data_IF_431253201284
#
_entry.id   IF_431253201284
#
_cell.length_a   1.000
_cell.length_b   1.000
_cell.length_c   1.000
_cell.angle_alpha   90.00
_cell.angle_beta   90.00
_cell.angle_gamma   90.00
#
_symmetry.space_group_name_H-M   'P 1'
#
loop_
_entity.id
_entity.type
_entity.pdbx_description
1 polymer ?
#
# COMPACT_ATOMS: atom_id res chain seq x y z
N UNK A 1 -21.13 -12.52 9.49
CA UNK A 1 -20.26 -13.22 9.23
C UNK A 1 -18.75 -12.40 9.68
N UNK A 2 -17.75 -12.55 10.43
CA UNK A 2 -16.66 -11.77 10.87
C UNK A 2 -15.34 -12.19 10.05
N UNK A 3 -14.29 -11.28 9.59
CA UNK A 3 -13.50 -11.75 8.86
C UNK A 3 -12.25 -10.54 8.98
N UNK A 4 -11.06 -11.19 8.93
CA UNK A 4 -9.83 -10.27 8.97
C UNK A 4 -9.84 -9.53 6.97
N UNK A 5 -9.40 -8.44 7.83
CA UNK A 5 -8.70 -7.57 6.32
C UNK A 5 -7.62 -7.15 6.81
N UNK A 6 -6.45 -7.56 5.79
CA UNK A 6 -5.02 -7.43 5.77
C UNK A 6 -4.57 -6.95 4.58
N UNK A 7 -3.91 -6.49 3.94
CA UNK A 7 -2.63 -6.14 2.63
C UNK A 7 -1.82 -5.68 2.77
N UNK A 8 -1.19 -5.14 2.11
CA UNK A 8 0.31 -4.85 1.93
C UNK A 8 1.55 -5.38 2.78
N UNK A 9 1.03 -6.71 2.77
CA UNK A 9 2.47 -7.30 3.47
C UNK A 9 3.99 -7.29 3.13
N UNK A 10 3.96 -6.63 1.87
CA UNK A 10 5.50 -6.68 1.45
C UNK A 10 6.48 -7.64 2.11
N UNK A 11 6.00 -8.85 1.83
CA UNK A 11 7.06 -9.93 2.73
C UNK A 11 8.53 -9.68 1.77
N UNK A 12 9.78 -9.87 2.30
CA UNK A 12 11.05 -9.68 2.00
C UNK A 12 11.34 -8.25 1.72
N UNK A 13 10.98 -7.35 2.44
CA UNK A 13 10.93 -5.71 2.27
C UNK A 13 12.44 -5.17 3.15
N UNK A 14 12.79 -4.62 2.68
CA UNK A 14 14.19 -4.12 3.47
C UNK A 14 13.58 -2.42 4.19
N UNK A 15 14.08 -1.81 4.91
CA UNK A 15 13.84 -0.62 5.62
C UNK A 15 15.46 -0.03 5.50
N UNK A 16 15.42 0.42 5.00
CA UNK A 16 16.87 1.08 4.38
C UNK A 16 17.68 -0.06 3.91
N UNK A 17 18.73 -0.37 4.73
CA UNK A 17 19.60 -1.60 4.59
C UNK A 17 19.42 -2.53 5.55
N UNK A 18 18.71 -2.40 6.22
CA UNK A 18 18.20 -3.54 7.38
C UNK A 18 16.80 -4.39 6.88
N UNK A 19 17.07 -5.61 6.66
CA UNK A 19 16.09 -6.76 6.36
C UNK A 19 15.06 -7.12 7.27
N UNK A 20 14.03 -7.07 6.76
CA UNK A 20 12.59 -6.95 7.90
C UNK A 20 12.24 -8.19 8.19
N UNK A 21 13.22 -9.23 7.67
CA UNK A 21 12.80 -11.01 7.43
C UNK A 21 12.13 -11.01 9.37
N UNK A 22 12.98 -11.44 9.99
CA UNK A 22 12.68 -11.42 11.53
C UNK A 22 11.09 -10.89 12.05
N UNK A 23 10.98 -9.67 11.80
CA UNK A 23 10.18 -8.49 12.28
C UNK A 23 8.78 -9.21 11.46
N UNK A 24 8.57 -9.66 10.43
CA UNK A 24 7.62 -10.06 9.50
C UNK A 24 7.12 -11.38 9.95
N UNK A 25 7.55 -12.19 10.35
CA UNK A 25 7.94 -13.40 11.00
C UNK A 25 7.39 -13.20 12.32
N UNK A 26 7.18 -12.47 13.42
CA UNK A 26 6.97 -12.09 14.46
C UNK A 26 5.55 -11.36 14.02
N UNK A 27 5.11 -10.36 13.22
CA UNK A 27 4.14 -10.09 13.42
C UNK A 27 2.93 -11.12 12.77
N UNK A 28 3.43 -11.65 11.94
CA UNK A 28 2.75 -12.78 10.91
C UNK A 28 2.32 -13.98 12.12
N UNK A 29 3.27 -14.40 12.73
CA UNK A 29 2.33 -15.21 13.96
C UNK A 29 1.50 -14.63 14.99
N UNK A 30 1.58 -13.34 15.35
CA UNK A 30 0.71 -12.50 16.08
C UNK A 30 -0.54 -12.95 15.38
N UNK A 31 -0.66 -12.25 13.99
CA UNK A 31 -1.93 -12.56 13.15
C UNK A 31 -2.35 -13.79 13.11
N UNK A 32 -1.84 -15.02 13.57
CA UNK A 32 -2.27 -16.27 13.62
C UNK A 32 -2.65 -16.60 14.87
N UNK A 33 -1.94 -15.66 15.75
CA UNK A 33 -2.43 -16.04 17.38
C UNK A 33 -3.94 -15.39 17.07
N UNK A 34 -4.58 -14.14 16.46
CA UNK A 34 -5.80 -13.51 16.79
C UNK A 34 -6.44 -14.51 16.34
N UNK A 35 -6.17 -15.50 14.72
CA UNK A 35 -7.11 -16.19 13.76
C UNK A 35 -7.43 -17.04 15.00
N UNK A 36 -6.44 -17.66 15.99
CA UNK A 36 -7.11 -18.93 16.56
C UNK A 36 -7.82 -18.36 17.78
N UNK A 37 -7.61 -17.56 18.36
CA UNK A 37 -8.11 -16.57 19.10
C UNK A 37 -9.75 -15.99 18.89
N UNK A 38 -9.60 -15.37 17.62
CA UNK A 38 -11.54 -14.26 17.30
C UNK A 38 -11.47 -15.17 16.45
N UNK A 39 -11.13 -16.42 15.88
CA UNK A 39 -11.83 -17.03 14.94
C UNK A 39 -12.82 -16.59 13.98
N UNK A 40 -12.34 -15.74 13.06
CA UNK A 40 -13.34 -15.18 11.83
C UNK A 40 -13.58 -16.12 10.87
N UNK A 41 -14.61 -16.08 10.48
CA UNK A 41 -15.28 -16.80 9.22
C UNK A 41 -14.12 -16.58 8.04
N UNK A 42 -13.70 -16.02 7.64
CA UNK A 42 -12.77 -15.60 6.75
C UNK A 42 -11.57 -14.83 6.75
N UNK A 43 -10.40 -14.96 6.31
CA UNK A 43 -9.54 -14.15 6.06
C UNK A 43 -9.15 -13.38 4.60
N UNK A 44 -9.30 -12.17 4.49
CA UNK A 44 -9.25 -11.18 2.90
C UNK A 44 -7.41 -10.87 2.96
N UNK A 45 -6.81 -10.67 2.13
CA UNK A 45 -5.33 -10.21 2.05
C UNK A 45 -5.71 -9.69 1.09
N UNK A 46 -5.54 -8.30 0.70
CA UNK A 46 -6.44 -7.03 -0.62
C UNK A 46 -4.84 -6.79 -0.94
N UNK A 47 -4.25 -7.65 -1.83
CA UNK A 47 -2.50 -7.68 -2.31
C UNK A 47 -1.50 -7.05 -1.42
N UNK A 48 -0.29 -6.51 -2.72
CA UNK A 48 1.20 -6.64 -2.44
C UNK A 48 1.23 -7.75 -0.87
N UNK A 49 1.50 -8.99 -1.66
CA UNK A 49 1.75 -10.67 -0.51
C UNK A 49 3.28 -9.84 -0.69
N UNK A 50 4.58 -9.70 -1.60
CA UNK A 50 5.03 -9.15 -1.98
C UNK A 50 5.71 -8.23 -2.22
N UNK A 51 7.04 -7.71 -2.03
CA UNK A 51 7.55 -6.58 -1.85
C UNK A 51 8.02 -6.09 -3.44
N UNK A 52 8.33 -7.23 -3.78
CA UNK A 52 8.69 -7.26 -5.43
C UNK A 52 8.13 -8.58 -6.20
N UNK A 53 7.93 -8.18 -7.50
CA UNK A 53 7.25 -9.21 -8.55
C UNK A 53 8.09 -10.12 -8.61
N UNK A 54 9.59 -10.34 -8.37
CA UNK A 54 10.42 -11.85 -8.38
C UNK A 54 10.67 -11.65 -6.59
N UNK A 55 10.20 -12.23 -5.88
CA UNK A 55 10.37 -12.49 -4.31
C UNK A 55 11.92 -13.24 -4.15
N UNK A 56 12.33 -13.34 -3.07
CA UNK A 56 13.68 -14.08 -3.25
C UNK A 56 13.00 -15.40 -2.55
N UNK A 57 13.30 -16.39 -2.48
CA UNK A 57 13.04 -17.91 -2.21
C UNK A 57 12.59 -17.45 -0.44
N UNK A 58 13.26 -16.63 0.51
CA UNK A 58 13.06 -16.76 1.58
C UNK A 58 11.66 -16.07 1.95
N UNK A 59 11.43 -14.93 1.14
CA UNK A 59 10.11 -14.41 1.42
C UNK A 59 9.04 -15.19 0.58
N UNK A 60 9.30 -16.25 -0.31
CA UNK A 60 8.16 -17.53 -0.58
C UNK A 60 8.28 -18.30 0.81
N UNK A 61 9.48 -18.71 1.62
CA UNK A 61 9.10 -19.68 2.49
C UNK A 61 8.58 -18.92 3.11
N UNK A 62 8.53 -17.88 3.90
CA UNK A 62 7.73 -16.91 5.00
C UNK A 62 6.41 -17.04 4.37
N UNK A 63 5.73 -16.50 3.14
CA UNK A 63 4.33 -16.84 3.30
C UNK A 63 4.16 -18.44 2.78
N UNK A 64 4.44 -19.27 2.52
CA UNK A 64 4.56 -20.39 2.54
C UNK A 64 3.99 -20.76 4.05
N UNK A 65 4.89 -20.37 5.07
CA UNK A 65 4.84 -21.28 6.60
C UNK A 65 3.60 -20.50 7.11
N UNK A 66 3.36 -19.28 6.19
CA UNK A 66 2.05 -18.01 7.28
C UNK A 66 0.76 -18.70 6.82
N UNK A 67 0.78 -19.27 5.48
CA UNK A 67 -0.56 -19.76 5.00
C UNK A 67 -0.86 -20.95 5.00
N UNK A 68 0.65 -22.07 5.71
CA UNK A 68 0.43 -23.48 5.63
C UNK A 68 -0.37 -23.35 7.43
N UNK A 69 0.17 -22.47 8.14
CA UNK A 69 -0.15 -22.13 10.12
C UNK A 69 -1.49 -22.20 9.82
N UNK A 70 -1.85 -21.22 8.83
CA UNK A 70 -3.40 -20.77 8.79
C UNK A 70 -4.15 -21.58 8.51
N UNK A 71 -3.89 -22.23 7.05
CA UNK A 71 -5.17 -23.73 6.79
C UNK A 71 -5.14 -24.81 7.86
N UNK A 72 -3.81 -24.57 8.77
CA UNK A 72 -4.35 -25.77 9.93
C UNK A 72 -5.29 -25.76 10.80
N UNK A 73 -5.41 -24.19 10.94
CA UNK A 73 -6.60 -23.80 12.11
C UNK A 73 -7.96 -24.47 11.95
N UNK A 74 -8.45 -25.01 12.89
CA UNK A 74 -9.55 -26.29 12.87
C UNK A 74 -10.92 -25.41 13.72
N UNK A 75 -11.82 -25.27 12.87
CA UNK A 75 -12.12 -25.52 11.70
C UNK A 75 -11.41 -24.41 10.60
N UNK A 76 -11.41 -24.93 9.30
CA UNK A 76 -10.60 -24.36 8.43
C UNK A 76 -11.31 -23.30 7.85
N UNK A 77 -10.33 -21.76 8.28
CA UNK A 77 -11.07 -20.57 7.90
C UNK A 77 -10.58 -20.19 6.25
N UNK A 78 -11.47 -19.88 5.26
CA UNK A 78 -11.36 -19.46 3.81
C UNK A 78 -10.07 -18.00 3.93
N UNK A 79 -9.42 -18.41 2.93
CA UNK A 79 -8.37 -17.13 2.84
C UNK A 79 -8.70 -16.92 1.44
N UNK A 80 -9.12 -15.32 1.53
CA UNK A 80 -9.14 -14.35 -0.06
C UNK A 80 -7.88 -14.05 -0.19
N UNK A 81 -7.06 -14.01 -1.39
CA UNK A 81 -6.35 -13.21 -1.66
C UNK A 81 -5.95 -12.73 -3.22
N UNK A 82 -5.86 -11.92 -3.17
CA UNK A 82 -5.75 -11.11 -4.58
C UNK A 82 -3.94 -10.25 -5.07
N UNK A 83 -3.75 -10.21 -5.60
CA UNK A 83 -2.53 -9.43 -5.96
C UNK A 83 -2.54 -7.13 -5.81
N UNK A 84 -1.08 -7.40 -5.54
CA UNK A 84 -1.17 -5.40 -5.71
C UNK A 84 -0.56 -5.38 -6.75
N UNK A 85 -0.03 -4.44 -6.95
CA UNK A 85 0.71 -3.85 -8.00
C UNK A 85 2.52 -3.96 -7.69
N UNK A 86 2.63 -4.31 -6.50
CA UNK A 86 4.26 -5.17 -6.56
C UNK A 86 4.24 -6.78 -6.39
N UNK A 87 3.19 -7.29 -6.67
CA UNK A 87 3.02 -8.77 -6.88
C UNK A 87 3.16 -8.97 -8.16
N UNK A 88 3.69 -10.36 -8.62
CA UNK A 88 3.75 -10.88 -10.13
C UNK A 88 2.70 -12.03 -10.31
N UNK A 89 1.35 -11.14 -10.87
CA UNK A 89 -0.40 -12.26 -11.25
C UNK A 89 0.22 -13.37 -11.35
N UNK A 90 1.19 -13.86 -12.55
CA UNK A 90 1.32 -15.15 -12.77
C UNK A 90 2.23 -15.91 -12.03
N UNK A 91 3.10 -15.58 -11.34
CA UNK A 91 4.26 -15.87 -10.05
C UNK A 91 2.81 -16.51 -8.98
N UNK A 92 2.00 -15.87 -8.64
CA UNK A 92 1.19 -15.75 -7.41
C UNK A 92 0.34 -16.88 -7.73
N UNK A 93 -0.64 -16.97 -8.77
CA UNK A 93 -1.29 -17.71 -9.81
C UNK A 93 -1.05 -19.24 -9.19
N UNK A 94 0.26 -18.96 -9.01
CA UNK A 94 0.78 -20.47 -9.05
C UNK A 94 0.44 -21.97 -8.08
N UNK A 95 -0.24 -23.06 -8.32
CA UNK A 95 -0.92 -23.74 -7.50
C UNK A 95 -2.28 -23.67 -7.41
N UNK A 96 -3.27 -22.27 -7.72
CA UNK A 96 -4.23 -21.47 -7.02
C UNK A 96 -5.04 -22.43 -7.32
N UNK A 97 -5.46 -23.61 -7.92
CA UNK A 97 -6.13 -24.84 -8.31
C UNK A 97 -6.11 -25.75 -7.39
N UNK A 98 -5.00 -25.99 -6.63
CA UNK A 98 -4.49 -26.88 -5.69
C UNK A 98 -5.11 -26.31 -4.49
N UNK A 99 -4.49 -24.84 -4.16
CA UNK A 99 -5.26 -24.15 -2.53
C UNK A 99 -6.56 -24.01 -2.73
N UNK A 100 -7.11 -23.63 -3.61
CA UNK A 100 -8.59 -23.96 -3.78
C UNK A 100 -9.05 -24.69 -3.00
N UNK A 101 -8.68 -25.84 -3.28
CA UNK A 101 -9.45 -27.36 -2.84
C UNK A 101 -8.83 -27.18 -1.25
N UNK A 102 -8.07 -26.23 -0.56
CA UNK A 102 -8.33 -26.11 0.88
C UNK A 102 -8.70 -25.16 1.23
N UNK A 103 -9.53 -24.35 0.52
CA UNK A 103 -10.36 -22.98 1.02
C UNK A 103 -8.86 -21.82 0.66
N UNK A 104 -8.25 -21.94 0.02
CA UNK A 104 -7.56 -21.19 -0.34
C UNK A 104 -7.95 -20.21 -1.92
N UNK A 105 -8.17 -19.03 -1.97
CA UNK A 105 -8.34 -18.37 -3.15
C UNK A 105 -7.84 -17.44 -3.32
N UNK A 106 -6.76 -17.96 -4.11
CA UNK A 106 -5.97 -16.57 -4.69
C UNK A 106 -5.74 -16.42 -6.07
N UNK A 107 -6.26 -15.39 -6.40
CA UNK A 107 -6.33 -14.16 -7.71
C UNK A 107 -5.48 -13.33 -7.90
N UNK A 108 -5.07 -13.23 -8.75
CA UNK A 108 -3.48 -12.84 -9.74
C UNK A 108 -4.21 -11.89 -10.71
N UNK A 109 -4.99 -12.52 -11.54
CA UNK A 109 -5.28 -11.56 -12.88
C UNK A 109 -6.30 -11.39 -12.66
N UNK A 110 -6.57 -9.92 -13.19
CA UNK A 110 -8.02 -9.10 -13.64
C UNK A 110 -8.87 -10.41 -14.99
N UNK A 111 -9.72 -9.84 -15.34
CA UNK A 111 -10.44 -10.49 -16.28
C UNK A 111 -9.24 -10.28 -17.85
N UNK A 112 -9.01 -11.02 -18.43
CA UNK A 112 -8.44 -10.48 -19.78
C UNK A 112 -8.96 -10.48 -21.22
N UNK A 113 -10.66 -11.68 -21.33
CA UNK A 113 -11.01 -12.21 -22.10
C UNK A 113 -12.82 -11.73 -22.12
N UNK A 114 -13.40 -11.38 -23.10
CA UNK A 114 -14.94 -10.93 -22.79
C UNK A 114 -15.56 -11.90 -21.97
N UNK A 115 -15.60 -13.12 -21.80
CA UNK A 115 -16.34 -14.35 -21.12
C UNK A 115 -15.57 -14.61 -20.02
N UNK A 116 -15.00 -13.91 -19.70
CA UNK A 116 -14.24 -13.95 -17.70
C UNK A 116 -15.01 -13.00 -16.88
N UNK A 117 -14.93 -13.14 -15.83
CA UNK A 117 -15.34 -12.33 -14.89
C UNK A 117 -14.55 -11.90 -14.02
N UNK A 118 -14.97 -11.02 -12.53
CA UNK A 118 -14.37 -10.77 -11.79
C UNK A 118 -14.12 -12.13 -10.75
N UNK A 119 -13.35 -13.16 -10.29
CA UNK A 119 -13.80 -14.10 -9.42
C UNK A 119 -14.40 -14.09 -8.25
N UNK A 120 -15.71 -14.89 -7.96
CA UNK A 120 -16.44 -14.39 -6.90
C UNK A 120 -16.29 -15.48 -6.26
N UNK A 121 -16.25 -15.58 -4.38
CA UNK A 121 -16.01 -16.41 -3.48
C UNK A 121 -17.49 -16.16 -2.85
N UNK A 122 -18.81 -16.92 -2.69
CA UNK A 122 -19.85 -17.16 -1.91
C UNK A 122 -19.45 -17.96 -0.40
N UNK A 123 -19.59 -16.99 0.49
CA UNK A 123 -19.60 -18.02 2.18
C UNK A 123 -20.93 -17.73 2.63
N UNK A 124 -21.36 -18.37 3.55
CA UNK A 124 -22.35 -18.69 4.35
C UNK A 124 -22.04 -18.38 6.08
N UNK A 125 -23.22 -18.03 6.38
CA UNK A 125 -23.05 -17.53 7.56
C UNK A 125 -24.66 -17.42 8.38
N UNK A 126 -25.15 -17.56 9.86
CA UNK A 126 -26.15 -17.18 10.18
C UNK A 126 -27.39 -16.28 9.63
N UNK A 127 -26.83 -15.51 8.76
CA UNK A 127 -27.61 -14.37 8.59
C UNK A 127 -27.52 -14.55 6.79
N UNK A 128 -27.15 -15.69 6.53
CA UNK A 128 -27.09 -15.88 4.78
C UNK A 128 -25.80 -16.02 4.14
N UNK A 129 -26.00 -15.93 2.38
CA UNK A 129 -24.83 -15.76 1.43
C UNK A 129 -24.24 -14.32 1.97
N UNK A 130 -22.55 -14.42 2.15
CA UNK A 130 -21.77 -12.88 1.44
C UNK A 130 -20.67 -13.24 0.33
N UNK A 131 -21.27 -12.60 -0.71
CA UNK A 131 -20.56 -12.85 -1.63
C UNK A 131 -19.12 -11.90 -1.40
N UNK A 132 -17.90 -12.34 -2.19
CA UNK A 132 -16.81 -11.55 -1.99
C UNK A 132 -16.34 -11.45 -3.62
N UNK A 133 -16.50 -10.26 -4.03
CA UNK A 133 -15.44 -10.04 -5.42
C UNK A 133 -14.35 -9.56 -5.12
N UNK A 134 -13.19 -10.45 -5.96
CA UNK A 134 -11.61 -10.74 -6.21
C UNK A 134 -11.43 -9.67 -7.23
N UNK A 135 -11.17 -8.50 -6.89
CA UNK A 135 -10.47 -7.57 -7.70
C UNK A 135 -9.14 -7.37 -7.77
N UNK A 136 -8.15 -8.09 -8.02
CA UNK A 136 -6.78 -7.87 -7.83
C UNK A 136 -6.21 -6.18 -8.63
N UNK A 137 -4.89 -6.21 -8.47
CA UNK A 137 -4.81 -4.42 -8.79
C UNK A 137 -4.60 -5.09 -10.68
N UNK A 138 -5.26 -3.43 -11.27
CA UNK A 138 -5.50 -3.30 -12.56
C UNK A 138 -5.15 -2.08 -13.34
N UNK A 139 -4.20 -2.07 -14.53
CA UNK A 139 -4.43 -0.93 -15.21
C UNK A 139 -5.15 -1.08 -16.69
N UNK A 140 -5.68 0.19 -16.86
CA UNK A 140 -6.75 0.09 -18.06
C UNK A 140 -6.11 -0.67 -19.00
N UNK A 141 -5.04 -0.94 -19.70
CA UNK A 141 -4.24 -2.23 -20.58
C UNK A 141 -4.68 -3.35 -20.48
N UNK A 142 -4.61 -3.58 -19.01
CA UNK A 142 -4.76 -5.33 -18.66
C UNK A 142 -6.79 -5.68 -18.58
N UNK A 143 -7.48 -4.78 -19.39
CA UNK A 143 -9.01 -5.39 -19.52
C UNK A 143 -9.31 -4.61 -21.02
N UNK A 144 -8.16 -3.97 -21.78
CA UNK A 144 -8.22 -3.74 -22.99
C UNK A 144 -9.09 -4.57 -23.99
N UNK A 145 -8.91 -6.10 -24.19
CA UNK A 145 -9.33 -7.16 -24.93
C UNK A 145 -10.77 -7.54 -24.01
N UNK A 146 -10.92 -7.17 -22.86
CA UNK A 146 -12.33 -7.83 -22.59
C UNK A 146 -13.84 -6.59 -23.30
N UNK A 147 -13.40 -5.43 -23.74
CA UNK A 147 -14.18 -4.15 -23.95
C UNK A 147 -13.99 -4.56 -25.57
N UNK A 148 -14.98 -5.14 -26.89
CA UNK A 148 -14.77 -4.58 -28.07
C UNK A 148 -14.97 -3.13 -28.45
N UNK A 149 -15.59 -2.57 -27.87
CA UNK A 149 -16.43 -1.14 -27.93
C UNK A 149 -15.84 -0.62 -26.48
N UNK A 150 -15.86 1.06 -26.53
CA UNK A 150 -15.37 1.51 -25.19
C UNK A 150 -14.29 0.85 -24.87
N UNK A 151 -13.30 0.95 -24.91
CA UNK A 151 -11.68 0.79 -24.20
C UNK A 151 -11.77 1.27 -23.21
N UNK A 152 -11.57 1.39 -22.02
CA UNK A 152 -11.00 1.89 -20.81
C UNK A 152 -10.23 3.17 -20.70
N UNK A 153 -9.40 3.87 -20.64
CA UNK A 153 -8.70 4.72 -20.70
C UNK A 153 -7.82 5.23 -19.25
N UNK A 154 -8.82 5.01 -18.28
CA UNK A 154 -8.50 5.60 -17.35
C UNK A 154 -8.47 4.21 -16.21
N UNK A 155 -7.80 4.73 -15.06
CA UNK A 155 -7.92 3.79 -13.94
C UNK A 155 -9.11 3.06 -13.58
N UNK A 156 -10.01 4.84 -13.42
CA UNK A 156 -11.45 5.06 -12.88
C UNK A 156 -12.84 3.93 -13.48
N UNK A 157 -11.89 4.63 -15.44
CA UNK A 157 -13.11 3.66 -16.39
C UNK A 157 -12.83 2.69 -15.92
N UNK A 158 -12.04 1.94 -16.20
CA UNK A 158 -11.32 0.49 -15.85
C UNK A 158 -12.08 -0.58 -14.86
N UNK A 159 -12.13 0.05 -13.73
CA UNK A 159 -12.69 -0.33 -12.37
C UNK A 159 -13.99 -0.32 -12.50
N UNK A 160 -14.74 0.75 -13.25
CA UNK A 160 -16.49 1.05 -13.65
C UNK A 160 -16.55 -0.08 -14.39
N UNK A 161 -15.80 -0.08 -15.25
CA UNK A 161 -16.39 -0.61 -16.64
C UNK A 161 -16.59 -2.40 -16.24
N UNK A 162 -15.02 -2.83 -15.61
CA UNK A 162 -15.21 -3.72 -15.22
C UNK A 162 -16.54 -4.88 -13.86
N UNK A 163 -16.89 -3.53 -12.96
CA UNK A 163 -17.52 -3.69 -12.10
C UNK A 163 -18.81 -3.67 -12.44
N UNK A 164 -19.07 -3.28 -13.88
CA UNK A 164 -20.71 -2.85 -14.02
C UNK A 164 -21.23 -4.53 -15.41
N UNK A 165 -20.13 -4.75 -15.25
CA UNK A 165 -20.14 -6.09 -16.37
C UNK A 165 -20.75 -7.21 -15.19
N UNK A 166 -20.34 -7.24 -14.15
CA UNK A 166 -21.01 -8.09 -12.66
C UNK A 166 -22.62 -7.94 -12.60
N UNK A 167 -22.92 -9.12 -12.68
CA UNK A 167 -24.80 -8.93 -12.47
C UNK A 167 -24.82 -8.79 -10.71
N UNK A 168 -24.51 -8.02 -10.08
CA UNK A 168 -24.07 -8.16 -8.56
C UNK A 168 -25.76 -7.54 -7.86
N UNK A 169 -25.94 -8.52 -7.13
CA UNK A 169 -27.41 -8.02 -6.53
C UNK A 169 -27.39 -7.53 -5.05
N UNK A 170 -27.16 -5.67 -5.18
CA UNK A 170 -26.52 -5.11 -4.43
C UNK A 170 -28.34 -5.11 -3.75
N UNK A 171 -29.13 -5.42 -3.84
CA UNK A 171 -30.48 -5.12 -2.90
C UNK A 171 -30.20 -6.45 -1.77
N UNK A 172 -30.51 -7.59 -2.15
CA UNK A 172 -30.32 -8.97 -1.72
C UNK A 172 -29.75 -9.59 -0.43
N UNK A 173 -28.58 -9.13 -1.31
CA UNK A 173 -27.27 -10.04 -1.04
C UNK A 173 -26.42 -9.23 -0.44
N UNK A 174 -25.53 -9.44 0.73
CA UNK A 174 -24.33 -9.09 1.26
C UNK A 174 -23.29 -9.21 -0.20
N UNK A 175 -22.28 -7.96 -0.18
CA UNK A 175 -21.65 -7.97 -1.02
C UNK A 175 -20.36 -7.06 -0.85
N UNK A 176 -18.94 -7.93 -0.35
CA UNK A 176 -17.54 -7.77 0.03
C UNK A 176 -16.80 -7.57 -1.92
N UNK A 177 -16.08 -6.13 -1.87
CA UNK A 177 -15.66 -5.80 -2.59
C UNK A 177 -13.83 -5.99 -1.95
N UNK A 178 -12.87 -7.16 -2.59
CA UNK A 178 -11.35 -6.97 -2.31
C UNK A 178 -10.83 -6.54 -3.37
N UNK A 179 -10.08 -4.99 -3.49
CA UNK A 179 -9.80 -4.33 -4.21
C UNK A 179 -8.34 -3.93 -3.56
N UNK A 180 -7.41 -3.51 -4.88
CA UNK A 180 -5.79 -2.75 -4.82
C UNK A 180 -5.86 -2.08 -5.73
N UNK A 181 -6.31 -0.74 -5.12
CA UNK A 181 -6.60 0.79 -5.95
C UNK A 181 -6.37 1.66 -5.20
N UNK A 182 -5.83 2.73 -5.86
CA UNK A 182 -5.65 3.88 -5.21
C UNK A 182 -7.32 5.17 -5.65
N UNK A 183 -8.33 4.61 -4.42
CA UNK A 183 -9.25 5.59 -4.40
C UNK A 183 -9.59 6.82 -3.64
N UNK A 184 -10.28 7.80 -4.01
CA UNK A 184 -10.17 9.22 -3.70
C UNK A 184 -11.90 9.11 -3.57
N UNK A 185 -11.77 10.21 -2.59
CA UNK A 185 -13.55 10.64 -2.41
C UNK A 185 -13.68 11.68 -3.01
N UNK A 186 -15.32 11.59 -3.72
CA UNK A 186 -15.74 13.12 -4.53
C UNK A 186 -15.54 14.61 -3.86
N UNK A 187 -15.34 14.70 -2.70
CA UNK A 187 -15.38 15.94 -1.99
C UNK A 187 -14.53 15.86 -0.78
N UNK A 188 -13.68 15.05 -0.49
CA UNK A 188 -12.63 15.18 0.63
C UNK A 188 -11.30 15.02 -0.52
N UNK A 189 -9.81 15.88 0.37
CA UNK A 189 -8.53 15.63 -0.11
C UNK A 189 -8.54 14.22 -0.71
N UNK A 190 -7.26 14.11 -1.44
CA UNK A 190 -6.81 12.84 -1.12
C UNK A 190 -6.33 11.94 0.01
N UNK A 191 -6.61 10.89 -0.05
CA UNK A 191 -5.96 9.78 1.14
C UNK A 191 -4.27 10.24 2.00
N UNK A 192 -4.05 9.99 3.34
CA UNK A 192 -3.20 10.15 3.33
C UNK A 192 -2.35 9.08 2.94
N UNK A 193 -0.58 9.81 2.50
CA UNK A 193 0.29 8.67 1.84
C UNK A 193 1.29 8.84 2.67
N UNK A 194 2.29 7.56 2.55
CA UNK A 194 3.37 7.24 3.04
C UNK A 194 4.14 7.30 2.33
N UNK A 195 5.51 7.47 2.35
CA UNK A 195 7.02 7.67 1.46
C UNK A 195 7.43 6.16 0.89
N UNK A 196 6.66 5.05 1.71
CA UNK A 196 7.21 3.58 1.27
C UNK A 196 5.96 3.19 0.13
N UNK A 197 4.64 4.40 -0.10
CA UNK A 197 3.80 4.11 -1.14
C UNK A 197 4.17 4.40 -2.55
N UNK A 198 4.30 3.67 -3.82
CA UNK A 198 4.12 4.12 -4.96
C UNK A 198 3.13 4.67 -5.99
N UNK A 199 2.89 6.32 -6.38
CA UNK A 199 2.07 7.02 -6.94
C UNK A 199 2.49 7.53 -7.94
N UNK A 200 1.99 7.34 -9.18
CA UNK A 200 1.82 7.86 -10.50
C UNK A 200 1.59 9.20 -10.31
N UNK A 201 2.91 10.25 -11.14
CA UNK A 201 2.60 11.58 -10.76
C UNK A 201 1.16 12.27 -11.17
N UNK A 202 0.58 13.27 -10.80
CA UNK A 202 -0.69 13.94 -11.36
C UNK A 202 -2.24 13.10 -11.40
N UNK A 203 -1.51 12.01 -10.61
CA UNK A 203 -2.51 11.31 -9.82
C UNK A 203 -3.90 10.40 -11.20
N UNK A 204 -3.31 10.14 -11.87
CA UNK A 204 -3.74 9.43 -13.13
C UNK A 204 -4.39 8.45 -12.96
N UNK A 205 -3.87 7.48 -11.75
CA UNK A 205 -4.22 5.88 -11.54
C UNK A 205 -5.60 6.23 -9.90
N UNK A 206 -5.81 7.52 -10.23
CA UNK A 206 -7.21 7.74 -8.90
C UNK A 206 -8.35 6.94 -9.45
N UNK A 207 -9.18 6.46 -8.56
CA UNK A 207 -10.13 5.35 -8.92
C UNK A 207 -11.32 6.27 -7.96
N UNK A 208 -12.52 6.70 -8.57
CA UNK A 208 -13.43 7.52 -7.53
C UNK A 208 -14.50 6.38 -7.08
N UNK A 209 -14.58 6.82 -5.67
CA UNK A 209 -15.40 5.69 -4.87
C UNK A 209 -16.65 5.52 -5.27
N UNK A 210 -17.16 6.09 -6.60
CA UNK A 210 -18.64 5.77 -7.38
C UNK A 210 -19.06 4.66 -7.26
N UNK A 211 -17.48 4.05 -8.24
CA UNK A 211 -17.63 2.65 -8.52
C UNK A 211 -18.00 1.56 -8.05
N UNK A 212 -17.48 1.80 -6.59
CA UNK A 212 -17.77 0.71 -5.72
C UNK A 212 -18.56 0.98 -4.24
N UNK A 213 -19.22 2.37 -4.49
CA UNK A 213 -19.94 2.61 -3.02
C UNK A 213 -21.64 1.87 -2.83
N UNK A 214 -22.22 0.88 -3.51
CA UNK A 214 -23.31 0.19 -3.47
C UNK A 214 -22.44 -1.21 -2.64
N UNK A 215 -21.31 -1.64 -2.46
CA UNK A 215 -21.04 -2.58 -1.57
C UNK A 215 -21.27 -2.35 -0.37
N UNK A 216 -21.44 -3.67 0.43
CA UNK A 216 -21.47 -3.63 2.08
C UNK A 216 -20.59 -3.11 2.80
N UNK A 217 -19.14 -3.79 2.28
CA UNK A 217 -17.79 -3.00 2.44
C UNK A 217 -16.82 -3.12 1.75
N UNK A 218 -15.67 -2.63 1.32
CA UNK A 218 -14.74 -2.45 0.38
C UNK A 218 -13.30 -2.74 1.28
N UNK A 219 -13.05 -4.02 0.74
CA UNK A 219 -11.38 -4.40 1.83
C UNK A 219 -10.83 -3.62 0.73
N UNK A 220 -9.63 -2.32 1.17
CA UNK A 220 -8.77 -2.07 0.21
C UNK A 220 -7.71 -1.97 0.59
N UNK A 221 -6.29 -2.39 -0.11
CA UNK A 221 -5.08 -3.00 0.18
C UNK A 221 -4.39 -1.11 -0.89
N UNK A 222 -3.31 -1.44 -0.95
CA UNK A 222 -2.53 0.24 -1.32
C UNK A 222 -1.58 0.83 -0.50
N UNK A 223 -2.55 1.51 0.42
CA UNK A 223 -2.19 2.23 1.16
C UNK A 223 -1.90 2.03 2.43
N UNK A 224 -0.46 2.46 3.25
CA UNK A 224 -0.08 1.45 4.11
C UNK A 224 -0.23 2.45 5.52
N UNK A 225 -1.59 3.15 5.42
CA UNK A 225 -2.10 3.74 6.82
C UNK A 225 -3.37 3.12 6.42
N UNK A 226 -3.57 2.89 7.68
CA UNK A 226 -5.17 2.51 8.32
C UNK A 226 -6.37 3.81 8.18
N UNK A 227 -7.11 3.72 7.69
CA UNK A 227 -7.67 5.18 6.87
C UNK A 227 -9.49 4.18 5.72
N UNK A 228 -9.79 5.22 5.99
CA UNK A 228 -11.66 5.39 5.37
C UNK A 228 -11.63 6.53 4.20
N UNK A 229 -11.85 6.04 2.52
CA UNK A 229 -12.52 7.02 2.43
C UNK A 229 -13.85 7.13 2.23
N UNK A 230 -14.03 8.82 2.61
CA UNK A 230 -15.33 9.12 2.55
C UNK A 230 -16.21 8.52 3.86
N UNK A 231 -16.32 6.89 3.31
CA UNK A 231 -17.41 6.42 4.13
C UNK A 231 -16.21 5.38 5.03
N UNK A 232 -16.95 4.71 6.24
CA UNK A 232 -16.52 3.69 6.81
C UNK A 232 -15.65 2.18 6.74
N UNK A 233 -17.15 1.50 5.71
CA UNK A 233 -17.12 0.87 5.02
C UNK A 233 -16.16 0.46 3.64
N UNK A 234 -15.84 2.05 3.43
CA UNK A 234 -14.70 1.87 2.08
C UNK A 234 -13.66 2.47 2.92
N UNK A 235 -12.41 1.12 3.32
CA UNK A 235 -11.20 1.06 3.93
C UNK A 235 -10.02 0.63 3.33
N UNK A 236 -9.20 1.25 3.44
CA UNK A 236 -7.50 0.55 3.64
C UNK A 236 -7.59 0.05 4.80
N UNK A 237 -6.90 -1.30 4.59
CA UNK A 237 -6.70 -1.52 6.27
C UNK A 237 -5.33 -1.34 7.05
N UNK A 238 -4.13 -0.54 6.11
CA UNK A 238 -2.83 -0.63 6.14
C UNK A 238 -1.86 -1.79 6.49
N UNK A 239 -0.38 -1.32 6.41
CA UNK A 239 0.44 -2.14 6.76
C UNK A 239 0.46 -2.59 7.80
N UNK A 240 1.18 -4.36 7.94
CA UNK A 240 1.15 -5.12 9.76
C UNK A 240 2.43 -4.36 10.70
N UNK A 241 3.39 -3.94 9.46
CA UNK A 241 4.46 -3.33 10.06
C UNK A 241 5.15 -1.63 9.46
N UNK A 242 5.75 -0.79 10.03
CA UNK A 242 6.04 0.50 9.48
C UNK A 242 7.31 0.38 8.09
N UNK A 243 7.20 0.81 7.31
CA UNK A 243 7.57 0.06 5.97
C UNK A 243 8.75 1.24 5.70
N UNK A 244 8.30 2.81 6.60
CA UNK A 244 8.91 3.78 6.38
C UNK A 244 9.09 4.56 7.34
N UNK A 245 9.96 5.87 7.55
CA UNK A 245 10.42 7.05 8.70
C UNK A 245 9.19 7.68 8.67
N UNK A 246 8.32 8.35 7.55
CA UNK A 246 6.75 8.46 7.54
C UNK A 246 5.65 8.21 8.48
N UNK A 247 5.98 6.57 8.28
CA UNK A 247 4.78 5.84 9.30
C UNK A 247 5.27 6.07 10.27
N UNK A 248 6.33 6.43 11.36
CA UNK A 248 6.53 6.57 12.69
C UNK A 248 5.40 6.79 13.71
N UNK A 249 4.39 7.26 13.15
CA UNK A 249 3.45 8.05 14.38
C UNK A 249 1.97 7.37 13.95
N UNK A 250 2.31 6.34 13.18
CA UNK A 250 0.96 5.51 13.16
C UNK A 250 1.24 4.48 13.86
N UNK A 251 0.11 3.53 14.41
CA UNK A 251 0.01 2.73 15.25
C UNK A 251 -0.59 1.37 14.59
N UNK A 252 0.02 0.38 13.97
CA UNK A 252 -0.34 -0.41 13.35
C UNK A 252 -1.01 -1.73 14.07
N UNK A 253 -2.46 -2.38 13.13
CA UNK A 253 -3.43 -3.11 13.45
C UNK A 253 -3.89 -3.82 12.59
N UNK A 254 -4.20 -5.00 13.36
CA UNK A 254 -5.83 -6.03 12.36
C UNK A 254 -6.86 -5.42 12.33
N UNK A 255 -7.32 -5.38 11.01
CA UNK A 255 -8.47 -4.68 11.00
C UNK A 255 -9.40 -6.04 10.89
N UNK A 256 -10.54 -6.28 11.57
CA UNK A 256 -11.68 -7.20 11.82
C UNK A 256 -13.03 -6.32 11.33
N UNK A 257 -13.88 -7.18 10.52
CA UNK A 257 -15.02 -6.32 10.06
C UNK A 257 -16.33 -7.39 10.28
N UNK A 258 -17.16 -7.05 11.10
CA UNK A 258 -18.32 -8.02 11.49
C UNK A 258 -19.52 -7.56 10.00
N UNK A 259 -19.80 -7.88 9.13
CA UNK A 259 -21.21 -7.84 8.75
C UNK A 259 -22.28 -8.83 9.38
N UNK A 260 -23.19 -8.28 10.04
CA UNK A 260 -24.88 -8.41 10.11
C UNK A 260 -25.47 -8.85 8.86
N UNK A 261 -26.63 -8.40 9.03
CA UNK A 261 -28.17 -8.61 8.18
C UNK A 261 -27.70 -7.63 7.29
N UNK A 262 -28.21 -7.76 5.80
CA UNK A 262 -28.60 -7.27 4.48
C UNK A 262 -29.04 -5.43 5.26
N UNK A 263 -27.71 -4.33 4.70
CA UNK A 263 -28.31 -3.50 4.98
C UNK A 263 -28.05 -2.66 6.58
N UNK A 264 -27.50 -3.72 7.39
CA UNK A 264 -26.69 -2.97 8.74
C UNK A 264 -25.40 -2.80 8.41
N UNK A 265 -24.78 -1.52 9.06
CA UNK A 265 -23.88 -1.20 8.65
C UNK A 265 -22.46 -2.55 9.35
N UNK A 266 -21.05 -2.48 8.66
CA UNK A 266 -20.32 -3.09 9.08
C UNK A 266 -19.86 -2.40 10.45
N UNK A 267 -19.66 -3.29 11.25
CA UNK A 267 -18.94 -2.86 12.49
C UNK A 267 -17.50 -3.46 12.50
N UNK A 268 -16.12 -2.34 12.56
CA UNK A 268 -15.06 -2.05 12.57
C UNK A 268 -13.99 -2.36 13.82
N UNK A 269 -13.51 -3.32 13.98
CA UNK A 269 -12.53 -3.54 15.14
C UNK A 269 -10.89 -3.41 15.04
N UNK A 270 -10.32 -2.59 15.64
CA UNK A 270 -8.53 -2.63 14.93
C UNK A 270 -7.42 -2.84 15.99
N UNK A 271 -7.48 -4.42 16.31
CA UNK A 271 -6.46 -4.91 17.49
C UNK A 271 -5.42 -4.71 17.26
N UNK A 272 -4.56 -3.76 17.88
CA UNK A 272 -2.95 -3.43 17.80
C UNK A 272 -1.91 -4.62 17.91
N UNK A 273 -1.26 -4.14 16.61
CA UNK A 273 -0.10 -5.24 16.58
C UNK A 273 1.07 -4.69 17.29
N UNK A 274 1.80 -5.62 17.92
CA UNK A 274 3.47 -5.46 18.43
C UNK A 274 4.08 -6.06 17.97
N UNK A 275 5.15 -5.09 17.24
CA UNK A 275 6.34 -5.17 16.06
C UNK A 275 7.09 -5.94 17.32
N UNK A 276 8.48 -6.66 16.91
CA UNK A 276 9.81 -6.85 17.40
C UNK A 276 10.88 -5.93 17.29
N UNK A 277 10.65 -4.82 16.43
CA UNK A 277 11.41 -3.92 16.66
C UNK A 277 10.57 -2.88 15.68
N UNK A 278 10.08 -1.49 16.35
CA UNK A 278 9.22 -0.10 16.10
C UNK A 278 10.27 0.55 15.27
N UNK A 279 9.52 1.52 14.65
CA UNK A 279 10.19 2.66 13.58
C UNK A 279 9.82 3.77 14.66
N UNK A 280 11.03 4.76 14.51
CA UNK A 280 11.06 5.41 16.03
C UNK A 280 11.50 7.25 14.92
N UNK A 281 11.06 8.42 15.32
CA UNK A 281 12.02 9.69 14.82
C UNK A 281 12.59 9.90 15.97
N UNK A 282 13.72 10.68 16.61
CA UNK A 282 14.60 11.33 17.97
C UNK A 282 15.19 12.60 17.07
N UNK A 283 14.96 13.63 18.01
CA UNK A 283 15.10 14.77 17.18
C UNK A 283 15.88 15.69 18.28
N UNK A 284 17.04 16.02 18.50
CA UNK A 284 17.48 16.67 20.06
C UNK A 284 19.10 17.03 19.50
N UNK A 285 19.89 17.60 20.82
CA UNK A 285 21.59 17.19 20.47
C UNK A 285 21.80 15.70 20.83
N UNK A 286 23.22 15.84 20.56
CA UNK A 286 23.46 14.41 20.52
C UNK A 286 23.92 13.95 22.02
N UNK A 287 24.09 14.89 23.09
CA UNK A 287 24.26 14.38 24.13
C UNK A 287 22.49 13.83 24.82
N UNK A 288 21.41 15.00 24.53
CA UNK A 288 20.02 14.73 24.53
C UNK A 288 19.58 13.21 24.51
N UNK A 289 19.91 13.24 22.77
CA UNK A 289 19.77 11.76 22.64
C UNK A 289 19.79 10.36 23.09
N UNK A 290 21.74 10.60 23.28
CA UNK A 290 21.79 9.52 23.98
C UNK A 290 21.37 9.29 25.57
N UNK A 291 21.61 10.29 26.45
CA UNK A 291 20.76 10.24 27.71
C UNK A 291 19.69 10.13 27.91
N UNK A 292 18.55 10.18 26.81
CA UNK A 292 17.27 9.91 26.99
C UNK A 292 16.74 8.60 26.05
N UNK A 293 18.02 7.78 25.44
CA UNK A 293 17.79 6.52 25.00
C UNK A 293 17.19 5.29 26.14
N UNK A 294 16.12 4.98 26.10
CA UNK A 294 15.20 3.78 26.70
C UNK A 294 16.08 2.57 26.46
N UNK A 295 16.04 1.70 26.96
CA UNK A 295 16.73 0.56 26.99
C UNK A 295 15.76 -0.29 25.73
N UNK A 296 13.92 -0.32 25.96
CA UNK A 296 13.33 -1.10 25.12
C UNK A 296 13.91 -0.04 23.51
N UNK A 297 14.36 0.89 23.10
CA UNK A 297 14.19 1.69 22.08
C UNK A 297 15.32 1.53 21.49
N UNK A 298 16.81 0.89 22.45
CA UNK A 298 17.87 0.32 21.40
C UNK A 298 17.86 -0.38 20.28
N UNK A 299 16.64 -1.58 20.32
CA UNK A 299 16.90 -2.45 18.85
C UNK A 299 16.05 -1.97 18.05
N UNK A 300 15.37 -0.89 18.79
CA UNK A 300 14.25 0.23 17.31
C UNK A 300 15.27 0.49 16.13
N UNK A 301 14.46 0.78 15.01
CA UNK A 301 14.68 1.21 13.89
C UNK A 301 14.77 2.83 14.08
N UNK A 302 15.79 3.39 14.54
CA UNK A 302 15.56 4.99 14.47
C UNK A 302 16.04 5.72 13.40
N UNK A 303 15.22 6.83 13.27
CA UNK A 303 15.50 8.09 12.47
C UNK A 303 15.85 9.07 13.37
N UNK A 304 16.96 9.85 13.25
CA UNK A 304 17.57 10.70 14.45
C UNK A 304 18.27 12.16 13.10
N UNK A 305 17.92 13.20 13.85
CA UNK A 305 18.23 14.48 13.43
C UNK A 305 18.40 14.80 14.53
N UNK A 306 20.06 15.49 14.22
CA UNK A 306 20.66 16.01 15.36
C UNK A 306 20.30 17.76 15.17
N UNK A 307 20.37 18.20 16.21
CA UNK A 307 20.27 19.62 16.44
C UNK A 307 21.55 20.53 16.86
N UNK A 308 22.21 20.29 16.97
CA UNK A 308 23.67 20.72 17.18
C UNK A 308 23.97 21.86 16.75
N UNK A 309 24.34 22.96 17.56
CA UNK A 309 24.70 24.03 16.32
C UNK A 309 26.54 24.24 15.74
N UNK A 310 26.91 23.26 16.56
CA UNK A 310 28.40 22.59 16.54
C UNK A 310 28.70 21.56 16.06
N UNK A 311 29.27 20.91 14.68
CA UNK A 311 28.83 19.28 14.58
C UNK A 311 29.70 18.39 15.50
N UNK A 312 29.20 17.49 16.12
CA UNK A 312 29.18 17.07 17.26
C UNK A 312 30.79 15.65 16.62
N UNK A 313 31.82 15.75 17.85
CA UNK A 313 32.68 14.71 17.53
C UNK A 313 32.26 13.14 17.05
N UNK A 314 31.98 12.72 15.56
CA UNK A 314 32.01 11.41 15.22
C UNK A 314 30.49 11.09 15.86
N UNK A 315 29.41 11.35 15.62
CA UNK A 315 28.36 11.66 16.14
C UNK A 315 27.51 10.19 15.80
N UNK A 316 28.08 9.80 14.85
CA UNK A 316 27.49 8.31 13.95
C UNK A 316 28.06 6.70 15.27
N UNK A 317 29.35 7.36 15.22
CA UNK A 317 30.41 6.26 16.26
C UNK A 317 29.61 6.33 17.48
N UNK A 318 29.34 7.53 17.82
CA UNK A 318 28.67 7.79 19.51
C UNK A 318 27.28 6.92 19.21
N UNK A 319 26.59 7.42 18.42
CA UNK A 319 24.98 6.51 18.54
C UNK A 319 24.98 5.56 18.41
N UNK A 320 25.86 4.57 16.99
CA UNK A 320 26.22 3.43 16.89
C UNK A 320 26.25 2.54 18.18
N UNK A 321 26.73 3.40 19.55
CA UNK A 321 27.25 2.33 20.80
C UNK A 321 25.60 2.32 21.61
N UNK A 322 24.65 2.84 20.90
CA UNK A 322 23.59 2.96 21.59
C UNK A 322 22.78 2.48 21.39
N UNK A 323 21.99 3.01 19.80
CA UNK A 323 21.13 1.93 18.87
C UNK A 323 21.77 1.35 17.94
N UNK A 324 20.98 0.13 18.35
CA UNK A 324 21.63 -1.04 17.15
C UNK A 324 21.01 -0.65 15.43
N UNK A 325 20.11 -0.03 15.02
CA UNK A 325 19.60 0.15 13.86
C UNK A 325 19.18 1.40 13.50
N UNK A 326 19.83 2.10 13.41
CA UNK A 326 19.88 3.48 13.01
C UNK A 326 19.94 3.90 11.28
N UNK A 327 18.47 4.04 10.98
CA UNK A 327 18.23 4.43 9.78
C UNK A 327 18.89 5.36 8.92
N UNK A 328 19.07 6.71 9.56
CA UNK A 328 19.49 8.11 8.73
C UNK A 328 19.89 8.73 9.71
N UNK A 329 20.80 9.68 9.71
CA UNK A 329 21.15 10.15 10.77
C UNK A 329 21.21 12.01 9.45
N UNK A 330 20.33 12.74 10.03
CA UNK A 330 20.39 14.16 9.38
C UNK A 330 20.90 15.37 10.82
N UNK A 331 21.51 16.72 9.81
CA UNK A 331 21.60 17.68 10.42
C UNK A 331 20.53 19.12 10.47
N UNK A 332 20.20 18.63 11.34
CA UNK A 332 18.84 20.49 10.84
C UNK A 332 19.80 21.57 12.31
N UNK A 333 20.34 22.54 11.91
CA UNK A 333 20.80 23.29 12.12
C UNK A 333 20.84 24.64 11.99
N UNK A 334 21.80 26.09 12.29
CA UNK A 334 21.06 26.91 11.58
C UNK A 334 22.14 27.14 10.43
N UNK A 335 23.40 26.91 10.46
CA UNK A 335 23.57 26.12 8.80
C UNK A 335 23.19 25.80 7.70
N UNK A 336 22.75 24.12 8.36
CA UNK A 336 22.11 23.47 7.21
C UNK A 336 20.24 24.70 6.48
N UNK A 337 20.09 24.95 7.65
CA UNK A 337 18.73 25.99 7.10
C UNK A 337 19.14 27.18 6.62
N UNK A 338 20.05 27.61 6.94
CA UNK A 338 20.48 28.73 6.03
C UNK A 338 21.21 28.34 4.45
N UNK A 339 22.16 27.47 4.65
CA UNK A 339 22.07 26.77 2.97
C UNK A 339 20.84 26.43 2.01
N UNK A 340 20.20 25.56 3.05
CA UNK A 340 18.16 25.37 2.41
C UNK A 340 17.71 26.25 1.65
N UNK A 341 17.91 27.70 2.46
CA UNK A 341 17.09 29.20 1.97
C UNK A 341 17.98 29.58 0.96
N UNK A 342 19.71 29.39 1.08
CA UNK A 342 20.08 29.85 -0.13
C UNK A 342 19.92 28.93 -1.64
N UNK A 343 19.74 27.52 -1.24
CA UNK A 343 19.41 26.64 -2.21
C UNK A 343 17.88 27.14 -2.96
N UNK A 344 16.42 27.18 -2.39
CA UNK A 344 15.73 27.26 -2.31
C UNK A 344 15.89 28.70 -3.44
N UNK A 345 16.70 29.85 -2.78
CA UNK A 345 16.42 31.21 -3.54
C UNK A 345 17.11 31.25 -4.60
N UNK A 346 18.27 30.38 -5.22
CA UNK A 346 18.34 30.02 -6.11
C UNK A 346 17.82 28.70 -7.37
N UNK A 347 16.87 28.24 -6.88
CA UNK A 347 15.70 27.52 -7.13
C UNK A 347 14.72 28.60 -7.79
N UNK A 348 14.68 30.12 -8.15
CA UNK A 348 13.98 30.55 -8.56
C UNK A 348 13.48 29.78 -9.88
N UNK A 349 11.89 29.67 -9.24
CA UNK A 349 10.96 28.70 -10.71
C UNK A 349 11.56 29.14 -11.86
N UNK A 350 12.15 28.67 -12.65
CA UNK A 350 12.53 28.76 -13.99
C UNK A 350 11.56 28.43 -14.85
N UNK A 351 10.78 29.06 -15.72
CA UNK A 351 9.67 28.35 -16.34
C UNK A 351 9.66 27.31 -16.88
N UNK A 352 8.79 26.53 -16.71
CA UNK A 352 8.84 24.94 -17.34
C UNK A 352 9.63 24.69 -18.32
N UNK A 353 9.22 25.18 -19.45
CA UNK A 353 9.90 25.26 -20.76
C UNK A 353 11.66 25.79 -20.44
N UNK A 354 12.27 26.85 -19.77
CA UNK A 354 13.53 26.92 -19.92
C UNK A 354 14.13 26.02 -19.16
N UNK A 355 13.13 25.52 -17.90
CA UNK A 355 14.04 24.07 -16.85
C UNK A 355 14.26 22.86 -17.86
N UNK A 356 13.39 22.49 -19.17
CA UNK A 356 13.27 21.27 -19.91
C UNK A 356 14.50 21.83 -21.24
N UNK A 357 14.56 22.77 -21.66
CA UNK A 357 15.56 23.37 -22.56
C UNK A 357 17.09 23.11 -21.55
N UNK A 358 17.36 22.80 -20.33
CA UNK A 358 18.50 23.24 -19.52
C UNK A 358 18.73 21.26 -19.59
N UNK A 359 17.86 20.91 -19.18
CA UNK A 359 17.66 19.30 -19.17
C UNK A 359 17.83 18.81 -20.58
N UNK A 360 17.65 19.41 -21.26
CA UNK A 360 17.54 18.55 -22.93
C UNK A 360 19.15 18.60 -23.31
N UNK A 361 19.59 20.11 -23.07
CA UNK A 361 20.86 20.74 -23.38
C UNK A 361 21.92 19.35 -22.44
N UNK A 362 21.72 19.13 -21.06
CA UNK A 362 22.74 18.19 -20.48
C UNK A 362 22.73 16.95 -20.76
N UNK A 363 20.82 15.99 -21.41
CA UNK A 363 21.32 15.02 -21.56
C UNK A 363 21.45 14.60 -22.69
N UNK A 364 21.34 15.89 -23.99
CA UNK A 364 21.88 15.60 -25.28
C UNK A 364 23.37 16.10 -25.69
N UNK A 365 23.74 16.93 -24.84
CA UNK A 365 25.12 17.61 -25.07
C UNK A 365 25.65 18.84 -26.03
N UNK A 366 23.59 18.95 -26.23
CA UNK A 366 23.54 20.30 -27.51
C UNK A 366 22.05 20.59 -26.68
N UNK A 367 22.02 21.91 -27.25
CA UNK A 367 21.22 22.60 -27.91
C UNK A 367 19.94 22.15 -28.40
N UNK A 368 18.50 22.42 -28.37
CA UNK A 368 17.53 22.21 -28.99
C UNK A 368 17.84 23.28 -30.34
N UNK A 369 17.68 22.65 -31.71
CA UNK A 369 17.15 23.28 -32.74
C UNK A 369 16.01 23.98 -32.76
N UNK A 370 15.74 24.95 -33.77
CA UNK A 370 14.55 25.74 -33.84
C UNK A 370 13.35 25.11 -33.85
N UNK A 371 13.61 23.72 -34.71
CA UNK A 371 12.12 23.02 -34.82
C UNK A 371 11.72 21.99 -33.36
N UNK A 372 12.68 21.70 -33.03
CA UNK A 372 12.31 21.34 -31.73
C UNK A 372 12.03 22.05 -30.44
N UNK A 373 12.22 23.22 -30.54
CA UNK A 373 12.35 24.45 -29.49
C UNK A 373 10.87 24.91 -29.77
N UNK A 374 10.89 25.12 -31.03
CA UNK A 374 9.01 25.34 -31.56
C UNK A 374 7.58 24.47 -31.09
N UNK A 375 8.31 23.12 -31.41
CA UNK A 375 7.32 21.48 -31.47
C UNK A 375 7.36 21.92 -29.73
N UNK A 376 8.02 21.74 -28.80
CA UNK A 376 8.31 21.55 -27.31
C UNK A 376 7.49 23.19 -26.78
N UNK A 377 7.76 24.26 -27.68
CA UNK A 377 7.13 25.69 -27.10
C UNK A 377 5.46 25.33 -26.81
N UNK A 378 4.88 24.64 -28.33
CA UNK A 378 3.42 24.20 -28.53
C UNK A 378 3.06 23.25 -27.34
N UNK A 379 3.52 22.21 -27.10
CA UNK A 379 3.61 21.47 -25.86
C UNK A 379 3.40 22.15 -24.67
N UNK A 380 4.18 22.97 -24.31
CA UNK A 380 3.87 23.15 -23.28
C UNK A 380 2.49 24.51 -23.36
N UNK A 381 2.47 25.22 -24.24
CA UNK A 381 1.32 26.18 -23.95
C UNK A 381 -0.03 25.44 -24.44
N UNK A 382 0.26 24.21 -24.85
CA UNK A 382 -1.10 23.16 -24.98
C UNK A 382 -1.33 22.38 -23.45
N UNK A 383 -0.77 22.49 -22.57
CA UNK A 383 -0.55 21.85 -20.88
C UNK A 383 -0.95 23.03 -20.50
N UNK A 384 -0.47 24.40 -20.16
CA UNK A 384 -1.14 25.44 -19.95
C UNK A 384 -2.33 25.96 -20.13
N UNK A 385 -2.64 25.66 -21.09
CA UNK A 385 -4.23 25.94 -21.65
C UNK A 385 -5.39 24.97 -21.19
N UNK A 386 -5.11 23.95 -20.37
CA UNK A 386 -6.45 23.16 -19.82
C UNK A 386 -6.32 23.15 -18.07
N UNK A 387 -5.94 24.57 -17.48
CA UNK A 387 -5.90 25.23 -16.16
C UNK A 387 -7.61 25.50 -16.34
#
# INVERSE_FOLDING_TARGET
MKFFHLSDLHIGKQLHRYNLKEDQQVILKEVIAYAKELRPDAIVIAGDIYDKSVPSAEAVTIFDEFLTELSEITPAIPILIISGNHDSPDRLNYASEILRRHHIYLVGNVPEQPEEHIEKVTLQDTYGEVDFYLLPFMKPGYVRNVFVNNVPETYADAVREIIKREEIDYNNKRNVLVSHQFYVGEKEGSPETCDSEVFSVGGIDNVDIGAVKEFDYVALGHLHGAQYVSRPKIRYCGTLLKYSVSESTQTKSLTVVTLKEKGVKPEIACYPLHPLRDVRKKKGTLEEIIKEAGEEEKEDYISITLTDEIDPYKPKEQLERVFSHILEIRVDNQRTRTKLKEMDEELVMKDPFTSFCEFYKEMQGREMNTQEETIMKEIFDNVKGVE
#
